data_IF_464549268998
#
_entry.id   IF_464549268998
#
_cell.length_a   1.000
_cell.length_b   1.000
_cell.length_c   1.000
_cell.angle_alpha   90.00
_cell.angle_beta   90.00
_cell.angle_gamma   90.00
#
_symmetry.space_group_name_H-M   'P 1'
#
loop_
_entity.id
_entity.type
_entity.pdbx_description
1 polymer ?
#
# COMPACT_ATOMS: atom_id res chain seq x y z
N UNK A 1 5.44 -70.93 -17.24
CA UNK A 1 5.57 -69.35 -16.58
C UNK A 1 4.38 -69.00 -17.08
N UNK A 2 4.22 -68.65 -16.01
CA UNK A 2 2.43 -68.30 -15.22
C UNK A 2 2.80 -66.83 -14.95
N UNK A 3 2.69 -65.77 -15.47
CA UNK A 3 2.80 -64.47 -15.06
C UNK A 3 1.79 -63.95 -13.84
N UNK A 4 2.39 -63.83 -12.46
CA UNK A 4 1.79 -63.32 -11.61
C UNK A 4 1.40 -61.72 -11.76
N UNK A 5 -0.13 -61.51 -12.19
CA UNK A 5 -0.39 -60.10 -11.87
C UNK A 5 -0.55 -59.46 -10.25
N UNK A 6 -0.16 -58.88 -9.49
CA UNK A 6 0.05 -57.97 -8.42
C UNK A 6 -0.78 -56.98 -8.57
N UNK A 7 -1.69 -57.25 -8.03
CA UNK A 7 -2.79 -55.71 -8.21
C UNK A 7 -2.41 -55.15 -7.05
N UNK A 8 -2.21 -53.38 -7.27
CA UNK A 8 -1.86 -52.63 -6.06
C UNK A 8 -3.27 -51.78 -5.72
N UNK A 9 -3.86 -52.30 -5.00
CA UNK A 9 -4.69 -52.03 -4.04
C UNK A 9 -3.97 -50.13 -3.55
N UNK A 10 -4.86 -49.67 -4.39
CA UNK A 10 -4.45 -47.85 -4.08
C UNK A 10 -5.82 -47.71 -2.98
N UNK A 11 -5.10 -47.48 -1.76
CA UNK A 11 -6.20 -47.03 -0.18
C UNK A 11 -6.22 -45.92 -0.65
N UNK A 12 -7.31 -44.95 -0.88
CA UNK A 12 -8.00 -43.61 -0.77
C UNK A 12 -8.01 -43.57 0.46
N UNK A 13 -6.91 -42.55 1.33
CA UNK A 13 -7.33 -41.97 2.31
C UNK A 13 -8.07 -41.05 2.09
N UNK A 14 -9.38 -40.56 2.32
CA UNK A 14 -10.60 -40.10 2.69
C UNK A 14 -10.17 -39.28 4.01
N UNK A 15 -9.40 -38.28 4.29
CA UNK A 15 -9.24 -37.72 5.68
C UNK A 15 -11.22 -36.66 5.97
N UNK A 16 -12.07 -37.32 6.60
CA UNK A 16 -12.53 -36.78 7.34
C UNK A 16 -12.32 -35.38 7.99
N UNK A 17 -12.26 -34.30 7.13
CA UNK A 17 -12.39 -33.15 7.75
C UNK A 17 -13.77 -32.74 8.10
N UNK A 18 -13.95 -32.98 9.35
CA UNK A 18 -15.11 -32.57 9.94
C UNK A 18 -14.96 -30.72 10.27
N UNK A 19 -15.84 -30.75 9.37
CA UNK A 19 -16.05 -29.13 8.91
C UNK A 19 -17.32 -28.44 10.02
N UNK A 20 -16.33 -28.00 11.70
CA UNK A 20 -17.48 -27.24 12.42
C UNK A 20 -17.54 -25.89 11.36
N UNK A 21 -19.01 -25.58 10.76
CA UNK A 21 -19.08 -24.61 10.53
C UNK A 21 -19.41 -23.28 11.95
N UNK A 22 -17.89 -23.09 11.75
CA UNK A 22 -17.64 -21.68 12.44
C UNK A 22 -18.13 -20.83 11.46
N UNK A 23 -19.41 -20.05 11.92
CA UNK A 23 -19.35 -18.79 11.54
C UNK A 23 -18.03 -17.83 11.25
N UNK A 24 -17.50 -17.83 10.31
CA UNK A 24 -16.32 -17.41 10.14
C UNK A 24 -16.90 -15.36 10.63
N UNK A 25 -16.40 -15.07 11.66
CA UNK A 25 -16.83 -13.87 12.17
C UNK A 25 -15.55 -13.08 11.40
N UNK A 26 -15.80 -12.46 10.18
CA UNK A 26 -14.44 -11.65 9.69
C UNK A 26 -13.69 -11.21 10.48
N UNK A 27 -12.38 -11.35 10.80
CA UNK A 27 -11.88 -10.92 11.81
C UNK A 27 -11.29 -9.53 11.56
N UNK A 28 -11.72 -8.87 12.61
CA UNK A 28 -11.17 -7.30 13.03
C UNK A 28 -10.03 -6.74 12.49
N UNK A 29 -9.08 -7.27 12.31
CA UNK A 29 -7.75 -7.31 11.70
C UNK A 29 -7.50 -8.46 10.72
N UNK A 30 -7.55 -7.60 9.35
CA UNK A 30 -7.28 -8.42 8.10
C UNK A 30 -5.58 -7.84 7.88
N UNK A 31 -4.83 -9.11 7.96
CA UNK A 31 -3.27 -9.10 7.62
C UNK A 31 -3.18 -10.05 6.45
N UNK A 32 -1.87 -9.12 5.68
CA UNK A 32 -1.72 -9.94 4.05
C UNK A 32 0.46 -9.93 4.30
N UNK A 33 0.59 -10.61 3.65
CA UNK A 33 1.83 -10.96 3.07
C UNK A 33 2.41 -10.28 1.80
N UNK A 34 3.91 -9.54 1.81
CA UNK A 34 4.48 -9.49 0.44
C UNK A 34 5.38 -9.77 0.39
N UNK A 35 6.28 -10.97 -0.32
CA UNK A 35 7.64 -11.08 -0.45
C UNK A 35 7.93 -9.88 -1.23
N UNK A 36 9.07 -9.56 -1.12
CA UNK A 36 9.72 -8.29 -1.88
C UNK A 36 11.34 -8.10 -1.54
N UNK A 37 12.22 -7.90 -2.35
CA UNK A 37 13.71 -7.61 -2.27
C UNK A 37 14.30 -8.52 -1.43
N UNK A 38 13.63 -10.12 -1.26
CA UNK A 38 14.25 -10.83 -0.43
C UNK A 38 13.28 -11.20 1.02
N UNK A 39 12.47 -10.12 1.46
CA UNK A 39 11.84 -9.90 3.16
C UNK A 39 11.02 -9.93 3.00
N UNK A 40 10.15 -10.36 3.90
CA UNK A 40 8.34 -10.93 4.56
C UNK A 40 7.95 -9.71 4.48
N UNK A 41 7.03 -9.36 3.87
CA UNK A 41 6.25 -7.36 4.37
C UNK A 41 5.32 -7.64 4.48
N UNK A 42 4.75 -7.70 5.94
CA UNK A 42 3.77 -7.71 6.49
C UNK A 42 2.86 -6.28 6.67
N UNK A 43 1.80 -6.08 6.27
CA UNK A 43 0.63 -5.25 6.25
C UNK A 43 -0.81 -5.43 6.70
N UNK A 44 -1.24 -4.70 7.43
CA UNK A 44 -2.54 -5.03 8.02
C UNK A 44 -3.48 -3.41 7.99
N UNK A 45 -4.97 -4.35 8.31
CA UNK A 45 -5.58 -2.98 8.98
C UNK A 45 -6.76 -3.54 9.83
N UNK A 46 -6.98 -2.82 10.81
CA UNK A 46 -8.08 -3.49 11.97
C UNK A 46 -8.98 -2.04 11.80
N UNK A 47 -10.56 -2.80 12.37
CA UNK A 47 -11.49 -2.19 12.57
C UNK A 47 -11.53 -1.97 14.34
N UNK A 48 -10.71 -2.34 14.93
CA UNK A 48 -10.42 -1.77 16.05
C UNK A 48 -10.93 -0.60 16.56
N UNK A 49 -11.76 0.08 17.48
CA UNK A 49 -11.71 1.38 17.86
C UNK A 49 -10.52 2.58 18.30
N UNK A 50 -10.47 1.67 19.28
CA UNK A 50 -9.14 1.98 19.84
C UNK A 50 -7.61 1.11 20.22
N UNK A 51 -6.47 1.53 19.73
CA UNK A 51 -5.13 0.65 19.44
C UNK A 51 -4.51 0.81 20.76
N UNK A 52 -4.55 0.45 21.55
CA UNK A 52 -3.25 0.41 22.76
C UNK A 52 -1.96 -0.35 22.39
N UNK A 53 -1.85 -1.78 21.89
CA UNK A 53 -0.62 -2.28 21.55
C UNK A 53 -1.03 -3.16 20.23
N UNK A 54 0.06 -3.59 19.88
CA UNK A 54 0.43 -4.05 18.32
C UNK A 54 1.27 -5.26 18.62
N UNK A 55 1.26 -6.39 18.19
CA UNK A 55 2.24 -7.01 18.20
C UNK A 55 2.55 -8.00 16.99
N UNK A 56 3.40 -8.41 16.18
CA UNK A 56 3.82 -9.16 15.35
C UNK A 56 4.49 -10.47 15.74
N UNK A 57 3.36 -11.55 15.14
CA UNK A 57 3.75 -13.28 15.68
C UNK A 57 4.84 -14.23 14.61
N UNK A 58 5.29 -14.83 14.33
CA UNK A 58 5.89 -15.68 13.37
C UNK A 58 6.29 -17.06 14.35
N UNK A 59 5.67 -18.21 13.42
CA UNK A 59 5.45 -19.83 13.06
C UNK A 59 6.09 -20.28 12.15
N UNK A 60 7.06 -21.58 12.31
CA UNK A 60 7.44 -22.02 11.24
C UNK A 60 6.41 -23.05 11.39
N UNK A 61 5.36 -23.28 11.86
CA UNK A 61 4.04 -23.96 12.09
C UNK A 61 3.31 -23.28 11.04
N UNK A 62 1.81 -23.85 11.09
CA UNK A 62 0.58 -23.53 10.90
C UNK A 62 0.04 -23.07 12.23
N UNK A 63 0.49 -23.40 13.30
CA UNK A 63 -0.35 -23.50 14.73
C UNK A 63 0.12 -21.58 15.46
N UNK A 64 -0.53 -21.18 15.73
CA UNK A 64 -0.40 -20.28 16.92
C UNK A 64 0.13 -19.93 18.00
N UNK A 65 -0.37 -21.47 18.65
CA UNK A 65 0.38 -22.09 19.83
C UNK A 65 2.16 -22.19 19.73
N UNK A 66 2.42 -22.22 18.20
CA UNK A 66 3.99 -22.31 17.96
C UNK A 66 4.48 -20.83 18.06
N UNK A 67 4.28 -19.93 17.86
CA UNK A 67 4.07 -18.25 17.02
C UNK A 67 4.79 -17.96 18.70
N UNK A 68 6.18 -16.91 17.83
CA UNK A 68 6.94 -16.26 18.92
C UNK A 68 6.87 -15.00 18.39
N UNK A 69 6.39 -14.12 19.44
CA UNK A 69 6.68 -12.64 19.10
C UNK A 69 7.92 -12.10 18.45
N UNK A 70 7.17 -11.79 16.99
CA UNK A 70 8.95 -10.87 16.21
C UNK A 70 9.06 -9.38 17.09
N UNK A 71 7.60 -8.64 17.21
CA UNK A 71 7.79 -7.40 17.04
C UNK A 71 6.74 -6.70 18.22
N UNK A 72 6.52 -5.83 18.18
CA UNK A 72 5.97 -4.90 18.86
C UNK A 72 6.11 -3.35 17.53
N UNK A 73 4.74 -3.20 17.68
CA UNK A 73 4.63 -1.69 16.63
C UNK A 73 4.18 -0.63 17.46
N UNK A 74 4.22 0.41 17.32
CA UNK A 74 3.50 1.75 17.38
C UNK A 74 2.08 1.86 16.70
N UNK A 75 1.39 2.28 18.10
CA UNK A 75 -0.76 1.95 18.14
C UNK A 75 -0.50 2.90 16.20
N UNK A 76 -0.56 3.46 15.59
CA UNK A 76 -0.42 4.22 14.36
C UNK A 76 0.50 3.47 13.37
N UNK A 77 1.02 2.76 13.37
CA UNK A 77 1.77 1.88 12.71
C UNK A 77 0.80 0.69 12.06
N UNK A 78 0.35 0.20 10.64
CA UNK A 78 0.18 -1.05 10.56
C UNK A 78 0.66 -1.91 9.00
N UNK A 79 2.27 -1.78 9.16
CA UNK A 79 3.29 -2.34 8.63
C UNK A 79 4.76 -2.64 9.22
N UNK A 80 4.92 -4.02 9.09
CA UNK A 80 6.05 -4.55 9.50
C UNK A 80 7.05 -5.38 8.65
N UNK A 81 7.95 -5.87 8.85
CA UNK A 81 9.05 -6.08 7.74
C UNK A 81 10.09 -7.29 8.27
N UNK A 82 10.31 -8.14 8.03
CA UNK A 82 10.75 -9.21 8.24
C UNK A 82 11.73 -9.63 7.91
N UNK A 83 13.62 -9.50 8.24
CA UNK A 83 14.29 -9.23 7.62
C UNK A 83 15.30 -10.46 8.11
N UNK A 84 14.72 -10.76 8.95
CA UNK A 84 15.64 -12.12 9.59
C UNK A 84 15.17 -13.54 9.38
N UNK A 85 13.80 -13.26 8.73
CA UNK A 85 13.64 -14.99 8.04
C UNK A 85 14.19 -15.34 6.96
N UNK A 86 14.80 -16.67 7.38
CA UNK A 86 15.31 -17.32 6.15
C UNK A 86 14.70 -17.92 4.88
N UNK A 87 15.41 -17.80 3.74
CA UNK A 87 14.66 -17.85 2.74
C UNK A 87 14.41 -19.15 2.45
N UNK A 88 14.98 -19.97 2.80
CA UNK A 88 14.69 -22.07 3.08
C UNK A 88 14.15 -22.40 3.63
N UNK A 89 13.21 -21.85 4.23
CA UNK A 89 12.25 -21.93 5.55
C UNK A 89 10.80 -21.07 5.24
N UNK A 90 9.75 -22.12 5.35
CA UNK A 90 8.37 -21.40 5.42
C UNK A 90 7.80 -20.84 6.89
N UNK A 91 7.36 -19.70 6.69
CA UNK A 91 6.68 -19.41 7.87
C UNK A 91 5.25 -18.74 8.07
N UNK A 92 4.73 -18.55 9.05
CA UNK A 92 3.18 -18.13 9.01
C UNK A 92 2.88 -17.08 9.97
N UNK A 93 2.71 -15.81 9.92
CA UNK A 93 2.57 -14.58 10.33
C UNK A 93 1.11 -14.22 11.09
N UNK A 94 0.63 -13.99 12.43
CA UNK A 94 -0.56 -13.43 12.46
C UNK A 94 0.20 -11.70 13.07
N UNK A 95 -1.08 -10.76 13.74
CA UNK A 95 -0.61 -9.47 14.26
C UNK A 95 -1.80 -9.57 15.25
N UNK A 96 -1.20 -9.57 16.54
CA UNK A 96 -2.77 -9.44 17.64
C UNK A 96 -2.59 -7.80 18.01
N UNK A 97 -3.90 -7.10 17.62
CA UNK A 97 -4.08 -5.65 18.49
C UNK A 97 -4.84 -6.12 19.55
N UNK A 98 -4.13 -5.42 20.24
CA UNK A 98 -4.76 -4.66 21.99
C UNK A 98 -5.52 -3.79 21.79
N UNK A 99 -6.75 -3.27 22.42
CA UNK A 99 -7.49 -2.71 22.44
C UNK A 99 -7.43 -1.78 23.84
N UNK A 100 -7.72 -0.55 24.36
CA UNK A 100 -7.53 0.62 25.74
C UNK A 100 -7.97 -0.53 26.76
N UNK A 101 -9.10 -1.73 26.47
CA UNK A 101 -9.23 -2.95 27.84
C UNK A 101 -8.50 -3.27 28.13
N UNK A 102 -7.35 -3.79 26.94
CA UNK A 102 -6.38 -4.96 27.00
C UNK A 102 -7.06 -5.95 26.32
N UNK A 103 -8.18 -6.07 25.96
CA UNK A 103 -9.04 -7.18 24.96
C UNK A 103 -7.85 -7.35 23.57
N UNK A 104 -7.58 -8.90 23.27
CA UNK A 104 -6.69 -8.95 22.17
C UNK A 104 -7.61 -9.72 20.88
N UNK A 105 -7.38 -8.51 19.90
CA UNK A 105 -7.91 -9.08 18.43
C UNK A 105 -6.67 -9.56 17.77
N UNK A 106 -6.97 -10.97 17.48
CA UNK A 106 -6.25 -12.07 16.83
C UNK A 106 -6.43 -11.27 15.06
N UNK A 107 -5.14 -11.56 13.95
CA UNK A 107 -5.98 -11.17 12.81
C UNK A 107 -6.01 -12.68 12.52
N UNK A 108 -6.66 -12.89 11.05
CA UNK A 108 -6.21 -13.93 10.00
C UNK A 108 -4.37 -14.59 9.75
N UNK A 109 -4.57 -15.79 9.81
CA UNK A 109 -3.03 -16.15 9.27
C UNK A 109 -2.53 -15.59 7.63
N UNK A 110 -1.45 -15.51 7.64
CA UNK A 110 -0.88 -15.42 5.75
C UNK A 110 0.81 -15.71 6.18
N UNK A 111 1.36 -16.55 5.37
CA UNK A 111 2.09 -17.24 5.22
C UNK A 111 2.92 -16.98 3.85
N UNK A 112 4.22 -17.53 3.52
CA UNK A 112 5.26 -17.35 2.55
C UNK A 112 4.73 -18.79 1.74
N UNK A 113 4.45 -19.91 2.41
CA UNK A 113 3.83 -21.28 1.92
C UNK A 113 2.61 -20.75 0.59
N UNK A 114 3.11 -21.07 -1.19
CA UNK A 114 2.09 -20.87 -1.86
C UNK A 114 1.65 -21.93 -1.74
N UNK A 115 0.04 -21.68 -1.46
CA UNK A 115 -0.91 -22.34 -1.56
C UNK A 115 -1.82 -21.38 -0.73
N UNK A 116 -3.39 -21.74 -1.27
CA UNK A 116 -5.11 -21.73 -0.67
C UNK A 116 -5.12 -20.21 -0.47
N UNK A 117 -4.98 -18.98 -1.39
CA UNK A 117 -5.39 -17.56 -1.06
C UNK A 117 -6.78 -17.28 -1.62
N UNK A 118 -7.47 -18.04 -2.10
CA UNK A 118 -8.74 -18.18 -2.70
C UNK A 118 -9.73 -18.54 -2.01
N UNK A 119 -10.14 -19.10 -0.91
CA UNK A 119 -10.93 -20.22 0.19
C UNK A 119 -11.40 -18.98 1.10
N UNK A 120 -11.05 -17.86 1.38
CA UNK A 120 -12.14 -16.87 2.32
C UNK A 120 -12.84 -16.16 1.61
N UNK A 121 -13.52 -16.05 0.79
CA UNK A 121 -14.33 -14.70 0.24
C UNK A 121 -14.93 -13.92 1.43
N UNK A 122 -15.05 -13.07 1.66
CA UNK A 122 -15.54 -12.04 2.00
C UNK A 122 -16.72 -11.33 1.74
N UNK A 123 -17.80 -11.07 2.17
CA UNK A 123 -18.81 -10.30 1.06
C UNK A 123 -18.41 -9.29 0.58
N UNK A 124 -17.85 -8.44 0.96
CA UNK A 124 -17.10 -7.18 0.46
C UNK A 124 -15.81 -7.66 -0.66
N UNK A 125 -15.38 -9.17 -0.34
CA UNK A 125 -14.27 -9.39 -1.81
C UNK A 125 -14.90 -9.90 -3.03
N UNK A 126 -16.28 -10.26 -3.01
CA UNK A 126 -17.05 -10.23 -4.57
C UNK A 126 -17.18 -8.58 -5.20
N UNK A 127 -17.15 -7.76 -4.57
CA UNK A 127 -16.60 -5.97 -5.29
C UNK A 127 -15.70 -6.29 -6.18
N UNK A 128 -14.93 -6.58 -5.35
CA UNK A 128 -13.11 -6.29 -5.75
C UNK A 128 -12.81 -6.74 -7.06
N UNK A 129 -13.83 -6.41 -8.11
CA UNK A 129 -13.03 -6.98 -9.14
C UNK A 129 -12.49 -5.77 -10.30
N UNK A 130 -11.44 -5.67 -11.46
CA UNK A 130 -10.74 -5.03 -11.38
C UNK A 130 -11.69 -4.22 -12.64
N UNK A 131 -11.29 -3.14 -12.54
CA UNK A 131 -11.98 -1.60 -13.13
C UNK A 131 -13.62 -1.15 -12.44
N UNK A 132 -13.47 -2.11 -11.09
CA UNK A 132 -15.07 -1.58 -10.13
C UNK A 132 -14.85 0.06 -10.28
N UNK A 133 -16.11 -0.25 -9.64
CA UNK A 133 -16.55 1.37 -8.93
C UNK A 133 -16.93 1.18 -7.99
N UNK A 134 -16.84 2.09 -6.81
CA UNK A 134 -17.35 2.11 -5.39
C UNK A 134 -17.44 3.30 -4.71
N UNK A 135 -19.04 3.47 -4.79
CA UNK A 135 -19.58 4.50 -4.07
C UNK A 135 -20.23 4.55 -3.16
N UNK A 136 -20.05 5.81 -1.94
CA UNK A 136 -20.73 6.13 -0.64
C UNK A 136 -20.62 4.90 0.58
N UNK A 137 -19.41 4.07 0.11
CA UNK A 137 -19.72 2.61 0.66
C UNK A 137 -17.82 2.06 1.15
N UNK A 138 -17.96 1.32 2.17
CA UNK A 138 -16.88 0.56 2.33
C UNK A 138 -16.51 -0.51 1.69
N UNK A 139 -15.64 -0.93 1.01
CA UNK A 139 -15.24 -1.88 0.32
C UNK A 139 -14.14 -2.54 0.90
N UNK A 140 -14.19 -3.89 1.73
CA UNK A 140 -13.22 -4.50 2.03
C UNK A 140 -12.82 -5.76 0.88
N UNK A 141 -11.51 -6.13 0.61
CA UNK A 141 -11.48 -6.63 -0.76
C UNK A 141 -10.73 -8.35 -0.06
N UNK A 142 -10.50 -8.19 1.28
CA UNK A 142 -10.14 -9.55 1.52
C UNK A 142 -9.03 -10.33 1.61
N UNK A 143 -8.09 -9.33 0.71
CA UNK A 143 -6.45 -9.44 0.83
C UNK A 143 -6.58 -9.93 -1.03
N UNK A 144 -7.37 -9.88 -1.60
CA UNK A 144 -7.74 -10.09 -3.29
C UNK A 144 -6.74 -9.34 -4.10
N UNK A 145 -6.05 -9.87 -4.64
CA UNK A 145 -5.24 -9.59 -5.68
C UNK A 145 -5.75 -9.51 -7.06
N UNK A 146 -5.97 -8.03 -7.38
CA UNK A 146 -6.81 -7.48 -8.63
C UNK A 146 -6.05 -6.90 -9.61
N UNK A 147 -6.11 -7.10 -10.88
CA UNK A 147 -5.28 -5.81 -11.86
C UNK A 147 -5.92 -6.44 -13.51
N UNK A 148 -5.16 -4.94 -14.14
CA UNK A 148 -5.97 -4.93 -15.43
C UNK A 148 -4.97 -4.96 -16.79
N UNK A 149 -4.28 -4.52 -16.97
CA UNK A 149 -3.27 -4.27 -17.92
C UNK A 149 -2.38 -3.69 -17.16
N UNK A 150 -0.62 -3.73 -17.94
CA UNK A 150 0.43 -2.61 -17.82
C UNK A 150 1.11 -2.73 -19.18
N UNK A 151 0.53 -1.42 -20.19
CA UNK A 151 1.30 -1.28 -21.23
C UNK A 151 2.00 0.18 -20.91
N UNK A 152 2.77 0.39 -20.50
CA UNK A 152 3.75 0.77 -20.11
C UNK A 152 3.58 2.50 -19.01
N UNK A 153 3.60 3.49 -19.92
CA UNK A 153 3.43 4.69 -19.16
C UNK A 153 2.44 5.60 -19.91
N UNK A 154 1.67 4.47 -20.71
CA UNK A 154 0.32 4.94 -21.39
C UNK A 154 -0.29 5.85 -20.45
N UNK A 155 -0.75 7.08 -21.04
CA UNK A 155 -1.45 7.96 -20.28
C UNK A 155 -3.21 7.41 -20.04
N UNK A 156 -3.62 6.62 -21.25
CA UNK A 156 -5.13 5.99 -21.47
C UNK A 156 -5.05 4.74 -20.83
N UNK A 157 -4.34 4.34 -19.67
CA UNK A 157 -5.00 3.50 -19.08
C UNK A 157 -6.05 3.69 -18.24
N UNK A 158 -7.18 2.42 -18.11
CA UNK A 158 -8.17 2.89 -16.73
C UNK A 158 -7.39 2.38 -15.97
N UNK A 159 -7.86 2.92 -14.95
CA UNK A 159 -7.96 2.49 -13.43
C UNK A 159 -8.46 1.41 -13.19
N UNK A 160 -7.69 0.50 -12.39
CA UNK A 160 -7.86 -0.80 -11.73
C UNK A 160 -8.94 -0.53 -10.89
N UNK A 161 -9.05 0.06 -10.20
CA UNK A 161 -10.20 0.75 -9.25
C UNK A 161 -10.60 2.10 -9.07
N UNK A 162 -11.56 2.65 -9.39
CA UNK A 162 -12.46 4.04 -8.94
C UNK A 162 -13.64 4.28 -7.64
N UNK A 163 -12.73 5.22 -7.02
CA UNK A 163 -13.41 5.57 -5.93
C UNK A 163 -14.43 6.82 -5.72
N UNK A 164 -15.93 6.72 -5.26
CA UNK A 164 -16.48 8.29 -4.98
C UNK A 164 -17.14 8.17 -4.03
N UNK A 165 -16.10 9.15 -3.37
CA UNK A 165 -16.31 9.17 -1.74
C UNK A 165 -16.78 7.87 -0.82
N UNK A 166 -15.79 7.25 -1.31
CA UNK A 166 -15.40 5.71 -0.73
C UNK A 166 -14.19 5.75 -0.09
N UNK A 167 -14.18 4.26 0.94
CA UNK A 167 -13.10 3.56 1.39
C UNK A 167 -12.88 2.07 0.69
N UNK A 168 -11.37 1.51 0.31
CA UNK A 168 -11.37 0.23 -0.11
C UNK A 168 -10.16 -0.01 1.03
N UNK A 169 -10.14 -1.43 1.24
CA UNK A 169 -9.21 -1.80 2.21
C UNK A 169 -8.90 -3.64 2.15
N UNK A 170 -7.87 -3.49 2.41
CA UNK A 170 -6.99 -5.19 1.96
C UNK A 170 -7.20 -5.70 0.59
N UNK A 171 -6.73 -4.72 -0.48
CA UNK A 171 -6.67 -5.19 -1.70
C UNK A 171 -4.73 -5.23 -2.24
N UNK A 172 -4.69 -6.41 -2.83
CA UNK A 172 -3.57 -6.28 -4.00
C UNK A 172 -3.80 -5.80 -4.88
N UNK A 173 -2.77 -4.69 -5.97
CA UNK A 173 -2.72 -4.82 -7.05
C UNK A 173 -1.59 -5.39 -7.87
N UNK A 174 -2.11 -6.13 -9.32
CA UNK A 174 -0.95 -7.02 -9.25
C UNK A 174 -0.18 -6.91 -9.62
N UNK A 175 1.20 -7.23 -10.32
CA UNK A 175 2.27 -6.71 -10.70
C UNK A 175 2.24 -6.66 -11.99
N UNK A 176 1.71 -7.68 -12.88
CA UNK A 176 1.42 -7.11 -14.37
C UNK A 176 0.46 -6.43 -14.74
N UNK A 177 -0.81 -6.34 -13.78
CA UNK A 177 -1.66 -5.53 -13.79
C UNK A 177 -2.19 -4.32 -13.11
N UNK A 178 -1.00 -3.78 -13.13
CA UNK A 178 -1.20 -2.16 -12.23
C UNK A 178 -1.66 -1.11 -12.59
N UNK A 179 -2.24 -1.30 -13.94
CA UNK A 179 -2.64 -0.14 -15.06
C UNK A 179 -1.99 1.33 -14.69
N UNK A 180 -3.62 2.16 -14.20
CA UNK A 180 -3.51 3.72 -14.02
C UNK A 180 -3.95 3.54 -12.25
N UNK A 181 -3.67 2.43 -11.85
CA UNK A 181 -3.60 2.36 -9.79
C UNK A 181 -5.08 2.73 -9.56
N UNK A 182 -5.02 3.17 -8.82
CA UNK A 182 -6.44 3.62 -7.71
C UNK A 182 -6.69 4.76 -8.40
N UNK A 183 -8.26 5.52 -8.89
CA UNK A 183 -8.94 6.89 -8.80
C UNK A 183 -9.36 6.94 -7.77
N UNK A 184 -8.98 8.12 -6.80
CA UNK A 184 -9.73 8.85 -6.19
C UNK A 184 -10.76 9.76 -7.20
N UNK A 185 -11.28 9.70 -7.67
CA UNK A 185 -12.62 10.14 -8.54
C UNK A 185 -13.38 11.66 -8.00
N UNK A 186 -14.40 11.29 -6.63
CA UNK A 186 -15.32 12.31 -6.64
C UNK A 186 -15.04 12.02 -4.95
N UNK A 187 -15.63 13.49 -4.24
CA UNK A 187 -15.51 12.93 -2.74
C UNK A 187 -14.21 12.46 -2.19
N UNK A 188 -14.49 12.23 -1.11
CA UNK A 188 -13.34 11.75 -0.02
C UNK A 188 -12.97 10.38 -0.32
N UNK A 189 -11.80 9.72 -0.54
CA UNK A 189 -11.71 8.29 -0.30
C UNK A 189 -10.43 8.23 0.65
N UNK A 190 -10.51 7.08 0.69
CA UNK A 190 -9.82 5.86 1.87
C UNK A 190 -9.28 4.59 1.40
N UNK A 191 -7.78 4.31 1.13
CA UNK A 191 -7.15 3.37 0.70
C UNK A 191 -6.17 2.37 2.06
N UNK A 192 -6.93 1.88 2.55
CA UNK A 192 -6.36 1.14 3.52
C UNK A 192 -5.51 -0.12 3.67
N UNK A 193 -4.28 -0.64 3.86
CA UNK A 193 -4.05 -1.73 4.09
C UNK A 193 -4.20 -2.34 2.27
N UNK A 194 -3.44 -1.19 1.55
CA UNK A 194 -3.37 -1.33 -0.10
C UNK A 194 -2.02 -1.71 -0.56
N UNK A 195 -2.08 -2.89 -1.06
CA UNK A 195 -0.24 -3.34 -1.58
C UNK A 195 -0.01 -3.28 -3.10
N UNK A 196 0.44 -2.76 -3.57
CA UNK A 196 1.31 -2.53 -4.85
C UNK A 196 2.21 -3.27 -4.93
N UNK A 197 1.72 -4.33 -6.05
CA UNK A 197 3.12 -5.24 -6.37
C UNK A 197 4.36 -4.96 -6.88
N UNK A 198 3.70 -4.07 -8.28
CA UNK A 198 4.91 -3.33 -9.36
C UNK A 198 3.71 -2.06 -9.42
N UNK A 199 3.62 -1.00 -9.84
CA UNK A 199 3.68 0.03 -10.19
C UNK A 199 4.01 0.20 -11.87
N UNK A 200 2.45 0.49 -12.56
CA UNK A 200 2.15 0.71 -14.03
C UNK A 200 2.60 1.85 -13.85
N UNK A 201 2.23 3.02 -14.15
CA UNK A 201 1.74 4.35 -14.81
C UNK A 201 2.11 4.89 -13.21
N UNK A 202 0.93 4.86 -12.42
CA UNK A 202 0.71 5.42 -10.81
C UNK A 202 0.16 4.86 -10.04
N UNK A 203 0.72 4.88 -8.87
CA UNK A 203 -0.34 3.70 -7.63
C UNK A 203 -2.04 4.16 -7.35
N UNK A 204 -1.92 5.50 -7.13
CA UNK A 204 -2.80 5.98 -6.79
C UNK A 204 -3.37 7.60 -7.36
N UNK A 205 -4.23 8.09 -7.79
CA UNK A 205 -4.66 9.46 -8.52
C UNK A 205 -5.73 9.92 -7.68
N UNK A 206 -5.16 11.48 -7.05
CA UNK A 206 -6.26 12.02 -6.79
C UNK A 206 -7.00 12.99 -7.87
N UNK A 207 -8.35 12.54 -8.27
CA UNK A 207 -8.80 13.06 -9.83
C UNK A 207 -8.87 14.81 -9.31
N UNK A 208 -9.15 15.37 -10.85
CA UNK A 208 -9.36 16.71 -11.05
C UNK A 208 -10.74 17.27 -9.89
N UNK A 209 -11.97 16.34 -9.59
CA UNK A 209 -13.61 16.17 -8.79
C UNK A 209 -13.10 15.94 -7.63
N UNK A 210 -12.46 15.13 -7.04
CA UNK A 210 -11.98 14.91 -5.75
C UNK A 210 -11.86 15.34 -4.90
N UNK A 211 -12.19 15.88 -3.45
CA UNK A 211 -11.87 16.39 -2.36
C UNK A 211 -10.49 16.08 -1.72
N UNK A 212 -10.49 14.41 -0.97
CA UNK A 212 -9.22 13.91 -0.12
C UNK A 212 -8.87 12.57 -0.78
N UNK A 213 -7.52 12.84 -0.41
CA UNK A 213 -7.54 10.85 -0.62
C UNK A 213 -6.56 10.79 0.48
N UNK A 214 -7.11 9.61 1.12
CA UNK A 214 -6.18 8.75 2.78
C UNK A 214 -5.61 7.50 2.38
N UNK A 215 -4.30 7.22 2.61
CA UNK A 215 -3.38 6.26 2.66
C UNK A 215 -3.23 5.72 3.87
N UNK A 216 -3.65 4.44 4.16
CA UNK A 216 -3.62 4.04 5.71
C UNK A 216 -2.46 3.07 5.74
N UNK A 217 -0.99 3.12 6.18
CA UNK A 217 -0.72 1.41 5.86
C UNK A 217 -0.61 0.72 4.42
N UNK A 218 -0.29 0.30 4.78
CA UNK A 218 -0.04 -1.14 3.41
C UNK A 218 1.25 -0.72 2.48
N UNK A 219 1.61 -1.42 0.95
CA UNK A 219 3.13 -0.77 0.23
C UNK A 219 2.95 -0.72 -0.85
N UNK A 220 3.72 0.27 -1.74
CA UNK A 220 3.83 -0.46 -2.95
C UNK A 220 5.82 -0.55 -3.70
N UNK A 221 5.41 -1.05 -4.32
CA UNK A 221 6.97 -1.78 -4.94
C UNK A 221 6.96 -0.99 -6.18
N UNK A 222 8.14 -0.79 -6.99
CA UNK A 222 8.63 -0.63 -8.51
C UNK A 222 10.00 -0.31 -8.70
N UNK A 223 10.17 -0.80 -10.03
CA UNK A 223 11.38 -0.95 -10.59
C UNK A 223 11.95 -0.66 -11.66
N UNK A 224 12.95 -0.03 -11.82
CA UNK A 224 13.68 0.42 -13.28
C UNK A 224 12.92 -0.19 -14.47
N UNK A 225 12.93 -1.90 -14.13
CA UNK A 225 12.65 -2.64 -15.09
C UNK A 225 11.60 -2.75 -14.93
N UNK A 226 10.32 -2.89 -14.24
CA UNK A 226 9.12 -3.18 -14.04
C UNK A 226 8.49 -3.24 -15.05
N UNK A 227 7.01 -3.41 -15.07
CA UNK A 227 6.18 -3.41 -16.61
C UNK A 227 5.47 -1.69 -16.33
N UNK A 228 5.28 -1.08 -15.85
CA UNK A 228 5.43 0.35 -15.93
C UNK A 228 7.02 0.95 -16.80
N UNK A 229 7.88 0.66 -16.53
CA UNK A 229 9.31 1.15 -17.71
C UNK A 229 9.84 2.04 -16.15
N UNK A 230 9.75 3.47 -16.37
CA UNK A 230 10.71 3.90 -15.56
C UNK A 230 9.90 4.72 -14.48
N UNK A 231 10.32 4.88 -13.36
CA UNK A 231 8.88 5.12 -11.86
C UNK A 231 9.44 6.97 -12.11
N UNK A 232 8.34 6.69 -12.21
CA UNK A 232 8.11 8.68 -12.25
C UNK A 232 7.19 8.93 -10.61
N UNK A 233 6.42 8.71 -10.57
CA UNK A 233 4.96 8.94 -9.40
C UNK A 233 4.61 7.89 -8.55
N UNK A 234 4.08 7.41 -7.56
CA UNK A 234 3.59 6.60 -6.50
C UNK A 234 1.68 7.39 -6.38
N UNK A 235 1.67 8.81 -5.80
CA UNK A 235 0.90 9.84 -6.04
C UNK A 235 0.95 10.94 -7.14
N UNK A 236 -0.56 10.36 -7.59
CA UNK A 236 -0.40 11.85 -8.49
C UNK A 236 -1.58 12.67 -7.86
N UNK A 237 -1.78 13.75 -8.24
CA UNK A 237 -2.44 14.83 -7.40
C UNK A 237 -2.77 16.31 -8.32
N UNK A 238 -3.99 15.76 -9.03
CA UNK A 238 -4.89 16.78 -9.98
C UNK A 238 -5.95 17.22 -10.20
N UNK A 239 -6.94 17.36 -8.56
CA UNK A 239 -7.62 18.42 -7.45
C UNK A 239 -7.02 19.22 -7.42
N UNK A 240 -8.19 20.31 -7.21
CA UNK A 240 -7.47 21.99 -6.88
C UNK A 240 -8.15 22.49 -5.54
N UNK A 241 -8.23 23.82 -5.35
CA UNK A 241 -8.34 24.07 -4.14
C UNK A 241 -8.82 23.66 -2.82
N UNK A 242 -7.52 23.87 -2.45
CA UNK A 242 -7.25 23.08 -0.87
C UNK A 242 -7.49 21.53 -0.79
N UNK A 243 -8.02 20.60 -1.88
CA UNK A 243 -7.70 19.34 -1.84
C UNK A 243 -6.09 18.84 -1.17
N UNK A 244 -6.50 17.77 -0.50
CA UNK A 244 -5.14 17.40 0.17
C UNK A 244 -4.89 15.87 0.26
N UNK A 245 -4.07 15.47 -0.20
CA UNK A 245 -3.51 14.05 0.03
C UNK A 245 -3.25 13.72 1.27
N UNK A 246 -3.32 12.66 2.10
CA UNK A 246 -2.57 12.07 3.43
C UNK A 246 -1.91 10.86 2.98
N UNK A 247 -0.87 10.97 3.33
CA UNK A 247 -0.07 9.50 3.94
C UNK A 247 0.38 8.92 5.15
N UNK A 248 -0.27 7.76 5.70
CA UNK A 248 0.07 7.65 7.02
C UNK A 248 0.63 5.81 7.56
N UNK A 249 0.25 5.92 8.31
CA UNK A 249 0.31 4.07 8.97
C UNK A 249 1.17 3.23 8.71
N UNK A 250 2.57 3.98 8.76
CA UNK A 250 3.50 3.31 8.61
C UNK A 250 3.64 3.18 6.82
N UNK A 251 2.75 3.28 6.08
CA UNK A 251 3.04 3.81 4.37
C UNK A 251 4.39 3.17 3.99
N UNK A 252 4.95 2.05 3.06
CA UNK A 252 5.79 1.59 2.79
C UNK A 252 6.52 1.52 1.71
N UNK A 253 7.47 2.33 0.82
CA UNK A 253 7.58 1.85 -0.26
C UNK A 253 9.12 1.33 -0.42
N UNK A 254 9.30 0.46 -1.69
CA UNK A 254 10.16 -0.72 -1.54
C UNK A 254 10.76 -0.96 -3.43
N UNK A 255 12.09 -1.42 -3.19
CA UNK A 255 12.56 -0.65 -4.68
C UNK A 255 12.85 0.18 -4.89
N UNK A 256 12.15 0.99 -6.20
CA UNK A 256 13.22 2.40 -6.88
C UNK A 256 12.05 2.71 -7.32
N UNK A 257 11.51 4.64 -6.82
CA UNK A 257 10.81 5.17 -7.02
C UNK A 257 10.92 6.67 -8.03
N UNK A 258 10.08 7.73 -8.38
CA UNK A 258 10.59 8.04 -8.72
C UNK A 258 10.27 9.48 -7.88
N UNK A 259 9.35 9.80 -7.87
CA UNK A 259 8.42 10.80 -6.59
C UNK A 259 7.65 10.13 -5.62
N UNK A 260 7.49 10.13 -4.42
CA UNK A 260 5.95 9.86 -3.41
C UNK A 260 4.62 10.29 -4.32
N UNK A 261 4.97 11.49 -4.01
CA UNK A 261 4.05 12.35 -4.48
C UNK A 261 4.14 13.42 -4.82
N UNK A 262 3.02 14.24 -6.33
CA UNK A 262 3.57 15.44 -7.11
C UNK A 262 1.88 16.02 -7.48
N UNK A 263 2.26 17.19 -6.72
CA UNK A 263 1.14 18.38 -7.38
C UNK A 263 1.46 18.41 -9.15
N UNK A 264 -0.03 18.15 -10.04
CA UNK A 264 0.36 18.34 -11.27
C UNK A 264 1.26 19.46 -11.58
N UNK A 265 1.85 19.54 -12.55
CA UNK A 265 2.85 20.62 -13.04
C UNK A 265 2.66 21.07 -14.12
N UNK A 266 1.99 20.82 -15.04
CA UNK A 266 1.39 21.10 -16.48
C UNK A 266 0.09 20.30 -17.16
N UNK A 267 -0.78 20.44 -16.03
CA UNK A 267 -1.96 19.83 -16.37
C UNK A 267 -2.96 20.79 -17.49
N UNK A 268 -4.05 20.68 -17.75
CA UNK A 268 -5.05 21.49 -18.43
C UNK A 268 -6.14 22.40 -17.42
N UNK A 269 -5.89 23.55 -17.68
CA UNK A 269 -6.76 23.78 -16.53
C UNK A 269 -5.71 24.18 -14.97
N UNK A 270 -4.62 23.86 -15.15
CA UNK A 270 -3.53 24.15 -13.96
C UNK A 270 -3.11 24.94 -13.13
N UNK A 271 -3.87 25.10 -11.69
CA UNK A 271 -3.86 25.46 -10.61
C UNK A 271 -3.32 24.65 -8.96
N UNK A 272 -3.85 25.58 -8.26
CA UNK A 272 -4.10 25.04 -6.85
C UNK A 272 -4.99 25.48 -5.83
N UNK A 273 -4.70 25.56 -4.44
CA UNK A 273 -3.48 24.93 -4.01
C UNK A 273 -3.74 23.38 -3.80
N UNK A 274 -2.91 22.69 -3.73
CA UNK A 274 -2.57 20.96 -3.50
C UNK A 274 -1.95 20.88 -2.24
N UNK A 275 -2.21 19.62 -1.52
CA UNK A 275 -1.93 19.77 -0.47
C UNK A 275 -1.55 18.15 -0.46
N UNK A 276 -0.40 18.38 0.36
CA UNK A 276 0.21 16.71 1.00
C UNK A 276 0.34 16.73 2.68
N UNK A 277 -0.58 16.01 3.28
CA UNK A 277 0.15 15.49 4.62
C UNK A 277 0.99 13.92 4.61
N UNK A 278 1.99 14.19 4.80
CA UNK A 278 2.96 12.87 5.31
C UNK A 278 3.03 12.44 7.44
N UNK A 279 3.01 11.68 7.41
CA UNK A 279 2.97 11.31 8.91
C UNK A 279 2.99 9.72 9.26
N UNK A 280 4.37 9.31 9.40
CA UNK A 280 4.74 7.88 10.17
C UNK A 280 4.47 7.29 8.32
N UNK A 281 5.68 7.09 7.88
CA UNK A 281 5.83 6.48 6.12
C UNK A 281 7.23 6.40 6.57
N UNK A 282 7.58 5.08 5.44
CA UNK A 282 8.85 4.42 5.91
C UNK A 282 9.26 4.69 4.03
N UNK A 283 10.15 5.31 3.56
CA UNK A 283 10.81 5.03 2.02
C UNK A 283 12.12 3.71 2.21
N UNK A 284 11.85 2.37 2.37
CA UNK A 284 12.65 1.37 1.77
C UNK A 284 13.12 1.36 0.53
N UNK A 285 13.49 2.55 -0.07
CA UNK A 285 13.48 2.42 -1.69
C UNK A 285 14.91 3.55 -1.65
N UNK A 286 15.49 3.16 -3.25
CA UNK A 286 15.91 4.50 -3.55
C UNK A 286 14.63 5.01 -4.40
N UNK A 287 14.46 6.76 -4.50
CA UNK A 287 13.69 7.39 -4.53
C UNK A 287 14.57 8.62 -5.29
N UNK A 288 13.98 9.69 -6.24
CA UNK A 288 14.46 10.35 -7.09
C UNK A 288 14.16 12.13 -5.91
N UNK A 289 12.93 12.16 -5.34
CA UNK A 289 12.74 12.94 -4.15
C UNK A 289 11.16 12.26 -3.72
N UNK A 290 10.94 13.04 -2.36
CA UNK A 290 9.92 12.65 -1.70
C UNK A 290 8.74 13.54 -2.11
N UNK A 291 8.64 14.22 -2.09
CA UNK A 291 7.79 15.28 -2.90
C UNK A 291 7.70 16.72 -3.46
N UNK A 292 6.75 16.68 -4.35
CA UNK A 292 6.59 18.08 -5.58
C UNK A 292 6.05 18.84 -5.85
N UNK A 293 5.82 20.20 -5.27
CA UNK A 293 5.17 21.47 -4.66
C UNK A 293 5.21 22.47 -5.82
N UNK A 294 4.23 23.00 -6.38
CA UNK A 294 3.71 23.96 -6.64
C UNK A 294 4.01 25.51 -6.34
N UNK A 295 4.86 26.38 -6.36
CA UNK A 295 5.00 27.32 -5.28
C UNK A 295 3.88 28.64 -5.82
N UNK A 296 3.68 28.34 -7.12
CA UNK A 296 2.62 29.63 -7.61
C UNK A 296 1.38 29.41 -7.68
N UNK A 297 1.16 28.40 -7.08
CA UNK A 297 -0.39 28.08 -6.69
C UNK A 297 -0.94 27.43 -5.49
N UNK A 298 0.36 27.77 -4.87
CA UNK A 298 -0.14 28.14 -3.25
C UNK A 298 -0.01 26.76 -2.07
N UNK A 299 0.70 25.61 -3.03
CA UNK A 299 0.59 23.93 -2.62
C UNK A 299 1.51 24.19 -1.28
N UNK A 300 0.75 23.23 -0.54
CA UNK A 300 1.68 23.15 0.80
C UNK A 300 2.08 21.44 1.03
N UNK A 301 3.22 21.22 1.79
CA UNK A 301 3.70 20.10 1.83
C UNK A 301 4.39 20.09 3.47
N UNK A 302 2.88 19.86 4.34
CA UNK A 302 3.35 18.84 5.48
C UNK A 302 3.87 17.63 5.93
N UNK A 303 5.34 17.46 6.68
CA UNK A 303 5.91 16.00 6.28
C UNK A 303 6.60 15.82 7.66
N UNK A 304 6.49 14.91 8.31
CA UNK A 304 6.66 14.38 10.06
C UNK A 304 6.96 12.82 9.98
N UNK A 305 8.04 12.78 11.06
CA UNK A 305 8.05 10.88 11.18
C UNK A 305 8.10 10.29 9.79
N UNK A 306 9.07 10.92 8.77
CA UNK A 306 9.52 10.43 7.67
C UNK A 306 10.61 9.57 7.97
N UNK A 307 10.80 8.19 7.70
CA UNK A 307 12.32 7.61 7.24
C UNK A 307 12.87 7.21 5.99
N UNK A 308 13.97 7.22 5.58
CA UNK A 308 14.16 6.91 4.03
C UNK A 308 15.91 5.76 4.57
N UNK A 309 15.73 4.74 3.41
CA UNK A 309 16.85 4.28 3.35
C UNK A 309 17.80 4.85 3.01
N UNK A 310 19.39 4.55 3.44
CA UNK A 310 19.94 5.68 3.41
C UNK A 310 20.16 7.00 3.60
N UNK A 311 19.29 7.58 4.15
CA UNK A 311 19.24 9.17 4.04
C UNK A 311 20.38 9.94 4.42
N UNK A 312 20.35 10.95 4.02
CA UNK A 312 21.63 11.84 4.23
C UNK A 312 20.73 13.38 3.38
N UNK A 313 21.01 14.44 4.22
CA UNK A 313 20.31 15.48 4.35
C UNK A 313 20.97 15.85 2.17
N UNK A 314 19.86 16.32 1.75
CA UNK A 314 19.61 16.08 0.05
C UNK A 314 19.61 14.78 -0.68
N UNK A 315 19.65 13.91 -0.14
CA UNK A 315 19.89 12.38 -0.64
C UNK A 315 18.93 11.18 -0.11
N UNK A 316 17.92 11.64 -0.52
CA UNK A 316 17.15 12.06 -1.54
C UNK A 316 16.72 13.40 -1.40
N UNK A 317 16.38 14.42 -1.90
CA UNK A 317 15.87 15.59 -1.98
C UNK A 317 14.22 15.13 -1.41
N UNK A 318 14.06 15.97 0.13
CA UNK A 318 12.69 15.56 1.11
C UNK A 318 11.57 16.45 0.05
N UNK A 319 11.38 17.78 0.15
CA UNK A 319 10.55 18.84 -0.22
C UNK A 319 10.74 19.55 -1.37
N UNK A 320 10.51 18.91 -2.66
CA UNK A 320 11.15 19.74 -3.98
C UNK A 320 10.18 21.07 -4.46
N UNK A 321 10.49 22.08 -4.24
CA UNK A 321 9.39 23.34 -5.20
C UNK A 321 9.84 23.23 -6.46
N UNK A 322 8.92 23.62 -7.29
CA UNK A 322 8.45 23.79 -8.98
C UNK A 322 7.74 25.34 -8.75
N UNK A 323 7.89 25.41 -10.47
CA UNK A 323 6.84 26.37 -10.91
C UNK A 323 6.00 25.81 -11.78
N UNK A 324 4.48 25.43 -11.33
CA UNK A 324 3.77 24.83 -12.09
C UNK A 324 3.28 26.05 -13.39
N UNK A 325 2.54 25.35 -14.98
CA UNK A 325 2.43 26.12 -15.58
C UNK A 325 1.28 25.22 -16.12
N UNK A 326 0.47 26.01 -17.45
CA UNK A 326 -0.30 25.45 -17.83
C UNK A 326 -0.11 25.12 -18.76
N UNK A 327 -1.04 23.33 -19.47
CA UNK A 327 -0.49 22.16 -20.57
C UNK A 327 -0.23 23.26 -21.91
N UNK A 328 0.69 22.94 -22.44
CA UNK A 328 0.90 23.30 -24.03
C UNK A 328 2.22 25.00 -23.17
N UNK A 329 2.22 25.35 -22.08
CA UNK A 329 3.35 26.61 -21.98
C UNK A 329 4.58 26.26 -21.63
N UNK A 330 5.14 25.01 -21.53
CA UNK A 330 6.28 24.83 -21.34
C UNK A 330 6.77 23.63 -20.67
N UNK A 331 7.49 23.45 -19.64
CA UNK A 331 7.56 22.62 -18.47
C UNK A 331 7.73 23.16 -16.83
N UNK A 332 6.96 22.32 -16.02
CA UNK A 332 6.91 23.06 -14.92
C UNK A 332 9.03 23.17 -14.48
N UNK A 333 9.65 24.29 -14.14
CA UNK A 333 10.76 24.44 -13.91
C UNK A 333 10.92 23.83 -12.52
N UNK A 334 11.49 23.11 -12.13
CA UNK A 334 12.12 22.94 -10.78
C UNK A 334 13.12 24.18 -10.56
N UNK A 335 12.73 24.66 -8.62
CA UNK A 335 13.39 25.25 -8.06
C UNK A 335 14.28 24.78 -6.88
N UNK A 336 14.14 23.66 -6.43
CA UNK A 336 14.91 22.97 -5.56
C UNK A 336 14.18 22.70 -4.71
N UNK A 337 14.80 22.16 -3.45
CA UNK A 337 14.84 21.43 -2.05
C UNK A 337 14.41 22.49 -1.37
N UNK A 338 13.28 22.68 -0.64
CA UNK A 338 13.46 23.37 0.68
C UNK A 338 12.79 22.88 1.97
N UNK A 339 13.09 23.67 2.65
CA UNK A 339 12.83 23.26 3.86
C UNK A 339 12.31 24.34 5.02
N UNK A 340 11.41 24.29 6.06
CA UNK A 340 10.75 25.22 6.94
C UNK A 340 10.15 26.65 5.84
N UNK A 341 9.85 26.61 5.47
CA UNK A 341 9.30 27.21 3.99
C UNK A 341 7.28 27.35 4.01
N UNK A 342 6.48 28.15 3.72
CA UNK A 342 5.01 27.82 3.91
C UNK A 342 4.71 27.05 2.87
N UNK A 343 5.44 26.61 1.53
CA UNK A 343 5.24 25.25 0.81
C UNK A 343 5.66 23.67 1.27
N UNK A 344 6.98 23.60 2.07
CA UNK A 344 7.24 23.11 2.39
C UNK A 344 7.42 23.02 3.39
N UNK A 345 6.68 22.33 4.38
CA UNK A 345 6.59 22.48 6.24
C UNK A 345 6.99 21.07 6.69
N UNK A 346 8.55 21.26 6.58
CA UNK A 346 9.15 20.09 7.28
C UNK A 346 10.70 20.60 7.64
N UNK A 347 10.76 20.23 9.01
CA UNK A 347 12.02 20.18 9.56
C UNK A 347 12.93 19.18 9.25
N UNK A 348 13.92 19.69 9.18
CA UNK A 348 15.48 18.10 8.83
C UNK A 348 15.26 17.29 10.24
N UNK A 349 14.71 17.37 11.31
CA UNK A 349 14.02 16.21 12.32
C UNK A 349 13.45 15.52 12.37
N UNK A 350 11.87 15.90 11.11
CA UNK A 350 11.47 15.06 10.40
C UNK A 350 11.88 13.94 9.81
N UNK A 351 12.82 13.88 9.32
CA UNK A 351 13.36 12.93 8.81
C UNK A 351 14.59 12.32 8.98
N UNK A 352 14.22 10.82 9.02
CA UNK A 352 15.33 10.48 9.47
C UNK A 352 16.03 9.47 8.40
N UNK A 353 17.09 8.70 9.09
CA UNK A 353 18.01 7.57 7.69
C UNK A 353 16.80 6.01 8.54
N UNK A 354 16.79 5.38 8.27
CA UNK A 354 15.54 4.34 8.31
C UNK A 354 17.19 3.26 9.12
#
# INVERSE_FOLDING_TARGET
MKLLKTSVKIASLVMAISASVSTAYAADTTLMLTQADGENILTWSTDVDSVARQEVYRSETSSFDDATQLSAVDTDRFVSEDDDASAYKDYWYWVKVYDDAGESHLSNVTSTVPQLTDLIETAGSSKCKAGATFKNETVDCGGKTIGLSCKGDSEDQPPVLTLINATVKNVKISKSGGSDGIHCKKGNCTLKNVVWKDICEDAATLTKTAKSMTIIGGMAYNSKSGPGGKPDKVFQHNAKNGTTTTVKGGFTLKGQHGKLWRSCGNCTNNGGPRNIVIDNVKIDAKIGSVVGVNKNYGDKAKIKNLKIKNYKSGKPKVCVVYKGVQKGQGESKKIGEKWNTTNCQVKKSDVKKL
#
